data_IF_337940115177
#
_entry.id   IF_337940115177
#
_cell.length_a   1.000
_cell.length_b   1.000
_cell.length_c   1.000
_cell.angle_alpha   90.00
_cell.angle_beta   90.00
_cell.angle_gamma   90.00
#
_symmetry.space_group_name_H-M   'P 1'
#
loop_
_entity.id
_entity.type
_entity.pdbx_description
1 polymer ?
#
# COMPACT_ATOMS: atom_id res chain seq x y z
N UNK A 1 -62.34 -4.58 -0.31
CA UNK A 1 -62.92 -5.30 0.65
C UNK A 1 -61.99 -6.39 0.59
N UNK A 2 -60.74 -7.17 1.02
CA UNK A 2 -60.47 -8.13 1.36
C UNK A 2 -59.72 -8.78 0.11
N UNK A 3 -58.34 -8.98 -0.13
CA UNK A 3 -57.14 -9.75 1.05
C UNK A 3 -56.00 -9.96 0.25
N UNK A 4 -54.54 -9.15 0.71
CA UNK A 4 -53.23 -9.34 0.28
C UNK A 4 -52.62 -9.95 1.26
N UNK A 5 -52.08 -10.76 0.68
CA UNK A 5 -51.07 -12.04 0.87
C UNK A 5 -50.02 -12.19 2.00
N UNK A 6 -50.48 -13.10 2.57
CA UNK A 6 -49.27 -13.37 3.94
C UNK A 6 -48.07 -13.97 3.75
N UNK A 7 -47.13 -13.30 3.11
CA UNK A 7 -45.53 -13.40 3.05
C UNK A 7 -44.43 -12.36 3.21
N UNK A 8 -44.91 -11.93 4.02
CA UNK A 8 -43.68 -10.46 4.09
C UNK A 8 -43.58 -9.90 5.27
N UNK A 9 -44.10 -10.63 6.70
CA UNK A 9 -43.11 -10.23 7.85
C UNK A 9 -42.35 -11.38 9.00
N UNK A 10 -41.30 -10.80 8.70
CA UNK A 10 -40.37 -11.85 9.95
C UNK A 10 -38.99 -12.17 9.34
N UNK A 11 -38.48 -10.84 9.92
CA UNK A 11 -37.05 -11.40 10.59
C UNK A 11 -36.38 -9.70 10.12
N UNK A 12 -37.18 -8.56 11.23
CA UNK A 12 -36.50 -7.33 11.39
C UNK A 12 -36.81 -7.83 13.39
N UNK A 13 -35.68 -8.53 13.72
CA UNK A 13 -36.07 -8.29 15.62
C UNK A 13 -35.04 -9.19 15.56
N UNK A 14 -33.59 -9.20 15.40
CA UNK A 14 -32.55 -9.60 16.24
C UNK A 14 -31.17 -9.39 17.15
N UNK A 15 -31.43 -7.99 17.75
CA UNK A 15 -30.24 -7.60 18.03
C UNK A 15 -30.81 -6.60 19.44
N UNK A 16 -31.50 -6.97 20.41
CA UNK A 16 -31.27 -6.21 21.49
C UNK A 16 -31.37 -7.35 22.43
N UNK A 17 -30.49 -7.39 23.73
CA UNK A 17 -30.19 -7.55 24.77
C UNK A 17 -28.91 -8.17 24.93
N UNK A 18 -28.50 -7.42 25.91
CA UNK A 18 -27.05 -7.18 27.01
C UNK A 18 -27.63 -7.92 28.10
N UNK A 19 -27.05 -8.94 28.70
CA UNK A 19 -27.01 -9.43 30.09
C UNK A 19 -26.45 -8.38 31.01
N UNK A 20 -27.29 -8.30 32.14
CA UNK A 20 -26.75 -6.94 33.29
C UNK A 20 -26.98 -8.65 34.30
N UNK A 21 -25.80 -8.78 34.97
CA UNK A 21 -25.78 -9.47 36.35
C UNK A 21 -24.58 -8.79 37.27
N UNK A 22 -25.44 -8.36 38.43
CA UNK A 22 -24.73 -7.72 39.39
C UNK A 22 -24.23 -8.78 40.73
N UNK A 23 -23.30 -8.86 41.08
CA UNK A 23 -22.26 -8.53 42.16
C UNK A 23 -21.69 -9.45 42.96
N UNK A 24 -20.61 -9.72 43.17
CA UNK A 24 -20.31 -10.03 44.70
C UNK A 24 -19.31 -9.42 44.90
N UNK A 25 -18.93 -8.98 45.85
CA UNK A 25 -17.54 -8.91 46.95
C UNK A 25 -17.04 -9.44 47.66
N UNK A 26 -15.35 -9.83 47.81
CA UNK A 26 -15.12 -9.99 48.37
C UNK A 26 -13.38 -9.45 48.71
N UNK A 27 -12.67 -8.84 49.68
CA UNK A 27 -11.28 -8.39 49.72
C UNK A 27 -10.90 -9.33 50.64
N UNK A 28 -9.38 -9.57 50.05
CA UNK A 28 -8.26 -9.87 50.97
C UNK A 28 -7.04 -8.98 50.32
N UNK A 29 -6.92 -8.17 51.66
CA UNK A 29 -5.42 -7.13 51.81
C UNK A 29 -3.94 -8.17 51.51
N UNK A 30 -2.98 -7.46 50.95
CA UNK A 30 -2.49 -6.66 51.26
C UNK A 30 -0.74 -7.51 52.05
N UNK A 31 0.09 -7.04 51.15
CA UNK A 31 1.76 -7.16 51.51
C UNK A 31 2.32 -6.01 50.69
N UNK A 32 3.22 -5.61 51.36
CA UNK A 32 4.43 -4.42 51.25
C UNK A 32 5.49 -5.38 51.48
N UNK A 33 6.98 -5.19 50.47
CA UNK A 33 7.77 -4.87 51.13
C UNK A 33 8.85 -4.25 50.04
N UNK A 34 9.80 -3.22 50.48
CA UNK A 34 10.95 -2.33 49.65
C UNK A 34 11.74 -3.09 50.50
N UNK A 35 12.89 -2.89 49.63
CA UNK A 35 14.46 -2.87 49.81
C UNK A 35 15.12 -2.56 47.98
N UNK A 36 15.35 -1.22 48.40
CA UNK A 36 16.98 -0.15 48.44
C UNK A 36 18.05 -1.05 48.12
N UNK A 37 19.12 -0.36 47.59
CA UNK A 37 20.14 -0.17 47.43
C UNK A 37 21.54 -1.29 46.75
N UNK A 38 22.28 -1.17 45.79
CA UNK A 38 23.52 -1.74 45.65
C UNK A 38 23.87 -1.41 43.82
N UNK A 39 24.69 -0.43 44.17
CA UNK A 39 25.29 0.01 42.79
C UNK A 39 26.79 -0.70 42.25
N UNK A 40 27.07 -1.52 41.54
CA UNK A 40 28.54 -1.15 41.46
C UNK A 40 28.44 -1.66 39.53
N UNK A 41 29.35 -0.96 39.17
CA UNK A 41 30.40 -0.96 38.11
C UNK A 41 31.34 -2.03 38.35
N UNK A 42 31.26 -3.13 37.10
CA UNK A 42 32.46 -3.18 36.62
C UNK A 42 32.22 -4.37 35.42
N UNK A 43 33.39 -4.74 34.75
CA UNK A 43 33.40 -4.95 33.42
C UNK A 43 33.94 -5.62 33.00
N UNK A 44 33.30 -7.24 32.04
CA UNK A 44 34.18 -7.90 31.52
C UNK A 44 33.19 -8.78 30.88
N UNK A 45 33.17 -9.27 29.49
CA UNK A 45 33.50 -10.31 28.82
C UNK A 45 31.99 -11.35 29.13
N UNK A 46 31.34 -11.30 27.79
CA UNK A 46 30.96 -12.58 27.45
C UNK A 46 29.78 -12.48 26.08
N UNK A 47 29.66 -12.49 25.60
CA UNK A 47 29.67 -12.73 23.97
C UNK A 47 29.21 -13.77 23.71
N UNK A 48 28.04 -14.35 23.61
CA UNK A 48 27.40 -15.62 23.35
C UNK A 48 27.11 -15.80 21.48
N UNK A 49 27.88 -16.33 20.91
CA UNK A 49 27.51 -16.14 19.48
C UNK A 49 26.47 -17.33 18.93
N UNK A 50 25.18 -16.86 18.50
CA UNK A 50 24.50 -17.63 17.73
C UNK A 50 24.95 -17.20 16.45
N UNK A 51 25.90 -18.61 16.19
CA UNK A 51 25.74 -18.83 14.96
C UNK A 51 25.30 -20.15 14.13
N UNK A 52 24.40 -19.41 13.41
CA UNK A 52 23.46 -20.04 12.40
C UNK A 52 24.78 -20.71 11.27
N UNK A 53 25.06 -21.66 11.14
CA UNK A 53 25.34 -22.28 9.97
C UNK A 53 24.92 -22.27 8.82
N UNK A 54 25.40 -21.50 7.64
CA UNK A 54 24.78 -21.51 6.68
C UNK A 54 25.58 -22.64 6.24
N UNK A 55 24.30 -23.85 5.29
CA UNK A 55 25.23 -25.00 4.31
C UNK A 55 25.54 -24.40 3.14
N UNK A 56 26.38 -24.80 2.98
CA UNK A 56 27.44 -24.71 1.47
C UNK A 56 26.29 -25.47 0.69
N UNK A 57 25.74 -24.34 0.12
CA UNK A 57 24.94 -25.13 -1.35
C UNK A 57 24.76 -23.86 -2.30
N UNK A 58 24.70 -22.96 -1.89
CA UNK A 58 23.95 -21.79 -2.67
C UNK A 58 25.35 -20.86 -3.06
N UNK A 59 26.41 -21.40 -3.74
CA UNK A 59 26.87 -20.32 -4.68
C UNK A 59 27.48 -20.39 -5.99
N UNK A 60 26.31 -21.37 -6.52
CA UNK A 60 26.36 -21.61 -8.07
C UNK A 60 25.15 -21.19 -8.75
N UNK A 61 24.52 -19.91 -8.93
CA UNK A 61 23.78 -19.45 -9.03
C UNK A 61 23.68 -17.86 -10.07
N UNK A 62 25.06 -17.55 -9.86
CA UNK A 62 25.77 -16.12 -10.79
C UNK A 62 26.71 -17.10 -11.54
N UNK A 63 26.84 -17.64 -12.12
CA UNK A 63 27.95 -17.68 -13.09
C UNK A 63 27.44 -18.37 -13.93
N UNK A 64 27.12 -17.41 -15.36
CA UNK A 64 26.25 -17.64 -16.54
C UNK A 64 27.65 -17.54 -17.48
N UNK A 65 28.36 -18.88 -18.13
CA UNK A 65 29.26 -19.01 -18.90
C UNK A 65 28.30 -19.62 -20.63
N UNK A 66 28.90 -18.48 -20.97
CA UNK A 66 28.82 -18.76 -22.63
C UNK A 66 28.46 -17.50 -23.76
N UNK A 67 29.32 -17.03 -24.51
CA UNK A 67 29.27 -15.62 -24.97
C UNK A 67 30.72 -15.33 -26.19
N UNK A 68 30.33 -16.37 -27.24
CA UNK A 68 31.94 -16.22 -28.66
C UNK A 68 31.89 -14.90 -28.78
N UNK A 69 33.21 -14.47 -28.43
CA UNK A 69 33.27 -13.35 -28.91
C UNK A 69 33.75 -13.26 -30.59
N UNK A 70 32.69 -12.74 -31.24
CA UNK A 70 32.44 -12.25 -32.32
C UNK A 70 31.36 -10.52 -32.39
N UNK A 71 31.73 -9.70 -32.99
CA UNK A 71 31.26 -8.59 -33.47
C UNK A 71 29.64 -8.53 -33.17
N UNK A 72 29.16 -8.34 -32.13
CA UNK A 72 27.69 -8.45 -32.13
C UNK A 72 27.00 -7.41 -30.43
N UNK A 73 26.10 -6.93 -30.59
CA UNK A 73 25.12 -5.61 -29.93
C UNK A 73 24.89 -5.95 -28.55
N UNK A 74 25.77 -5.64 -27.37
CA UNK A 74 25.07 -5.80 -26.21
C UNK A 74 24.00 -5.87 -26.17
N UNK A 75 23.31 -6.85 -26.12
CA UNK A 75 22.34 -7.83 -25.48
C UNK A 75 22.13 -7.33 -24.09
N UNK A 76 21.71 -6.28 -23.15
CA UNK A 76 21.44 -6.15 -21.65
C UNK A 76 20.11 -6.94 -21.69
N UNK A 77 20.20 -7.98 -20.70
CA UNK A 77 19.13 -8.87 -20.34
C UNK A 77 18.89 -8.00 -19.29
N UNK A 78 17.20 -7.88 -19.07
CA UNK A 78 16.45 -7.02 -18.08
C UNK A 78 17.27 -7.51 -16.48
N UNK A 79 17.21 -6.79 -16.02
CA UNK A 79 17.80 -7.36 -14.39
C UNK A 79 16.23 -8.01 -13.92
N UNK A 80 16.50 -9.38 -13.63
CA UNK A 80 15.48 -10.05 -12.10
C UNK A 80 14.85 -10.88 -13.59
N UNK A 81 13.57 -11.78 -12.69
CA UNK A 81 12.51 -12.24 -13.46
C UNK A 81 11.52 -11.42 -13.63
N UNK A 82 10.70 -12.19 -14.72
CA UNK A 82 9.78 -11.88 -15.42
C UNK A 82 8.55 -12.01 -14.81
N UNK A 83 7.48 -11.30 -14.53
CA UNK A 83 5.84 -11.42 -14.57
C UNK A 83 5.54 -11.52 -15.48
N UNK A 84 3.97 -11.99 -15.32
CA UNK A 84 2.76 -11.34 -16.27
C UNK A 84 1.90 -10.61 -15.59
N UNK A 85 1.19 -9.61 -16.31
CA UNK A 85 -0.02 -9.11 -16.15
C UNK A 85 -1.10 -9.58 -16.53
N UNK A 86 -2.52 -8.63 -15.97
CA UNK A 86 -3.61 -8.32 -16.42
C UNK A 86 -4.08 -8.65 -17.66
N UNK A 87 -3.18 -7.93 -18.25
CA UNK A 87 -3.47 -8.17 -19.95
C UNK A 87 -2.62 -8.96 -21.02
N UNK A 88 -1.82 -10.03 -20.03
CA UNK A 88 -1.34 -10.95 -20.11
C UNK A 88 0.26 -10.44 -20.89
N UNK A 89 0.75 -9.40 -20.68
CA UNK A 89 2.32 -8.90 -20.83
C UNK A 89 3.06 -9.79 -19.70
N UNK A 90 3.78 -9.79 -20.19
CA UNK A 90 5.66 -9.92 -19.70
C UNK A 90 6.21 -8.93 -19.23
N UNK A 91 6.55 -8.32 -18.07
CA UNK A 91 7.14 -7.38 -17.49
C UNK A 91 8.08 -7.49 -16.59
N UNK A 92 9.29 -6.69 -16.98
CA UNK A 92 10.72 -6.95 -15.58
C UNK A 92 10.33 -6.11 -14.14
N UNK A 93 9.67 -6.18 -13.10
CA UNK A 93 9.71 -5.30 -12.40
C UNK A 93 11.04 -4.17 -11.83
N UNK A 94 11.67 -5.11 -12.02
CA UNK A 94 13.36 -4.59 -11.74
C UNK A 94 13.54 -3.78 -12.34
N UNK A 95 13.40 -3.61 -13.65
CA UNK A 95 14.12 -2.98 -15.03
C UNK A 95 12.81 -2.78 -16.11
N UNK A 96 11.73 -2.28 -15.28
CA UNK A 96 10.32 -1.94 -16.31
C UNK A 96 10.61 -0.70 -17.06
N UNK A 97 10.32 -1.02 -18.29
CA UNK A 97 10.39 -0.29 -19.52
C UNK A 97 8.63 0.81 -19.82
N UNK A 98 8.88 1.98 -19.94
CA UNK A 98 7.28 2.47 -20.76
C UNK A 98 7.33 1.37 -21.56
N UNK A 99 7.50 0.95 -22.50
CA UNK A 99 6.62 -0.09 -23.89
C UNK A 99 6.26 -1.26 -23.05
N UNK A 100 6.54 -1.40 -21.70
CA UNK A 100 6.01 -2.88 -21.34
C UNK A 100 4.54 -1.89 -20.30
N UNK A 101 4.64 -0.88 -20.13
CA UNK A 101 3.24 -0.40 -19.14
C UNK A 101 1.89 -0.02 -19.83
N UNK A 102 0.76 -0.85 -19.43
CA UNK A 102 -0.07 -0.45 -19.84
C UNK A 102 -0.72 -0.09 -18.82
N UNK A 103 -1.82 0.68 -18.85
CA UNK A 103 -2.85 1.77 -18.39
C UNK A 103 -4.00 0.74 -17.25
N UNK A 104 -4.38 -0.67 -18.04
CA UNK A 104 -5.14 -1.34 -17.59
C UNK A 104 -4.53 -2.06 -16.90
N UNK A 105 -3.18 -2.48 -16.66
CA UNK A 105 -2.35 -3.69 -15.59
C UNK A 105 -2.25 -2.77 -14.16
N UNK A 106 -1.98 -1.61 -14.69
CA UNK A 106 -1.93 -0.42 -13.62
C UNK A 106 -3.73 -0.47 -12.64
N UNK A 107 -4.49 -0.02 -13.52
CA UNK A 107 -5.66 0.02 -12.58
C UNK A 107 -6.06 -1.06 -11.86
N UNK A 108 -6.13 -2.14 -12.83
CA UNK A 108 -6.60 -3.12 -12.48
C UNK A 108 -6.04 -3.94 -10.93
N UNK A 109 -4.53 -4.17 -11.15
CA UNK A 109 -3.69 -4.54 -9.55
C UNK A 109 -4.12 -3.55 -9.05
N UNK A 110 -4.34 -2.15 -8.86
CA UNK A 110 -4.53 -1.03 -7.79
C UNK A 110 -5.42 -1.56 -7.10
N UNK A 111 -6.79 -1.84 -7.90
CA UNK A 111 -8.11 -2.07 -7.37
C UNK A 111 -8.06 -3.66 -6.82
N UNK A 112 -7.49 -3.96 -6.88
CA UNK A 112 -7.65 -5.67 -6.03
C UNK A 112 -6.45 -5.51 -4.62
N UNK A 113 -5.95 -4.44 -4.94
CA UNK A 113 -4.28 -4.17 -4.01
C UNK A 113 -5.07 -3.50 -2.76
N UNK A 114 -5.32 -3.82 -1.57
CA UNK A 114 -6.01 -3.16 -0.34
C UNK A 114 -4.96 -2.19 0.27
N UNK A 115 -4.76 -1.51 0.65
CA UNK A 115 -3.83 -0.20 1.53
C UNK A 115 -4.46 -0.99 3.01
N UNK A 116 -2.75 0.11 3.41
CA UNK A 116 -2.82 -0.43 5.21
C UNK A 116 -2.17 -1.85 5.27
N UNK A 117 -1.95 -2.46 4.26
CA UNK A 117 -1.86 -4.52 4.01
C UNK A 117 -2.72 -5.12 4.74
N UNK A 118 -4.00 -4.59 4.65
CA UNK A 118 -5.19 -5.30 4.69
C UNK A 118 -5.73 -4.96 6.34
N UNK A 119 -4.96 -4.01 6.81
CA UNK A 119 -5.80 -3.47 8.54
C UNK A 119 -6.69 -2.75 8.20
N UNK A 120 -7.62 -3.12 7.50
CA UNK A 120 -8.77 -2.56 7.76
C UNK A 120 -10.15 -2.59 7.58
N UNK A 121 -11.23 -2.23 8.18
CA UNK A 121 -12.52 -2.90 8.91
C UNK A 121 -13.21 -3.30 7.39
N UNK A 122 -13.21 -2.31 6.82
CA UNK A 122 -13.81 -2.95 5.08
C UNK A 122 -12.81 -2.42 3.96
N UNK A 123 -12.42 -3.27 3.09
CA UNK A 123 -11.53 -2.95 1.94
C UNK A 123 -11.33 -2.10 1.45
N UNK A 124 -10.57 -1.57 1.01
CA UNK A 124 -10.23 -0.10 0.40
C UNK A 124 -9.06 -0.09 -0.81
N UNK A 125 -9.30 -0.14 -1.62
CA UNK A 125 -8.06 -0.55 -2.70
C UNK A 125 -7.25 0.88 -2.90
N UNK A 126 -5.98 0.53 -3.41
CA UNK A 126 -4.67 1.76 -3.77
C UNK A 126 -5.68 2.45 -5.22
N UNK A 127 -6.35 1.84 -6.06
CA UNK A 127 -6.78 2.86 -7.22
C UNK A 127 -8.03 3.85 -6.39
N UNK A 128 -8.99 2.76 -5.43
CA UNK A 128 -9.69 3.90 -4.75
C UNK A 128 -9.08 5.70 -4.03
N UNK A 129 -8.01 5.29 -3.57
CA UNK A 129 -7.08 6.22 -2.71
C UNK A 129 -6.52 7.52 -4.15
N UNK A 130 -6.18 6.75 -5.53
CA UNK A 130 -5.68 7.21 -5.98
C UNK A 130 -6.51 8.24 -6.99
N UNK A 131 -7.51 7.82 -6.97
CA UNK A 131 -8.98 8.30 -7.36
C UNK A 131 -9.18 9.41 -6.72
N UNK A 132 -9.03 9.68 -5.53
CA UNK A 132 -9.45 10.50 -3.98
C UNK A 132 -8.27 11.78 -5.09
N UNK A 133 -7.09 11.15 -4.37
CA UNK A 133 -6.01 12.32 -4.69
C UNK A 133 -5.90 12.72 -5.92
N UNK A 134 -5.97 12.45 -6.88
CA UNK A 134 -5.93 12.91 -8.20
C UNK A 134 -7.34 13.85 -8.44
N UNK A 135 -8.46 13.54 -7.91
CA UNK A 135 -10.08 14.65 -7.82
C UNK A 135 -9.53 15.62 -6.73
N UNK A 136 -8.55 16.00 -5.92
CA UNK A 136 -8.18 16.68 -4.84
C UNK A 136 -7.17 17.62 -6.15
N UNK A 137 -6.14 17.07 -6.71
CA UNK A 137 -5.05 17.66 -7.00
C UNK A 137 -5.60 18.54 -8.33
N UNK A 138 -6.56 17.71 -9.06
CA UNK A 138 -7.62 18.63 -10.23
C UNK A 138 -6.86 19.94 -10.42
N UNK A 139 -7.47 20.48 -9.18
CA UNK A 139 -7.62 21.87 -8.43
C UNK A 139 -6.66 22.68 -9.06
N UNK A 140 -4.78 21.98 -9.36
CA UNK A 140 -4.09 23.09 -9.86
C UNK A 140 -3.41 22.23 -11.20
N UNK A 141 -4.73 21.77 -12.27
CA UNK A 141 -4.62 21.30 -13.45
C UNK A 141 -4.62 19.92 -13.48
N UNK A 142 -5.03 19.94 -14.79
CA UNK A 142 -4.92 17.86 -15.27
C UNK A 142 -3.83 17.44 -14.84
N UNK A 143 -2.59 18.09 -15.54
CA UNK A 143 -1.16 17.59 -14.95
C UNK A 143 -1.16 17.31 -13.74
N UNK A 144 -1.49 17.93 -12.63
CA UNK A 144 -0.89 17.44 -11.43
C UNK A 144 -2.27 16.32 -10.88
N UNK A 145 -3.34 16.40 -11.17
CA UNK A 145 -4.10 15.05 -11.59
C UNK A 145 -3.85 14.21 -11.85
N UNK A 146 -3.26 14.36 -13.07
CA UNK A 146 -3.28 12.91 -13.81
C UNK A 146 -1.30 12.10 -12.59
N UNK A 147 -0.52 12.97 -12.18
CA UNK A 147 0.36 13.05 -11.51
C UNK A 147 0.05 12.16 -10.23
N UNK A 148 -1.40 12.50 -9.45
CA UNK A 148 -2.28 12.31 -8.40
C UNK A 148 -3.02 10.93 -8.37
N UNK A 149 -3.02 10.94 -9.83
CA UNK A 149 -3.52 8.97 -10.50
C UNK A 149 -2.95 8.51 -10.22
N UNK A 150 -1.22 8.84 -10.52
CA UNK A 150 -0.53 7.46 -10.97
C UNK A 150 0.74 7.75 -9.64
N UNK A 151 0.50 8.18 -8.50
CA UNK A 151 1.68 8.55 -7.90
C UNK A 151 1.71 7.45 -7.19
N UNK A 152 0.88 6.04 -6.32
CA UNK A 152 1.35 5.08 -6.35
C UNK A 152 1.01 3.58 -7.37
N UNK A 153 1.13 4.14 -8.66
CA UNK A 153 1.14 3.10 -9.51
C UNK A 153 2.09 2.38 -9.68
N UNK A 154 3.61 2.47 -9.11
CA UNK A 154 4.81 1.54 -9.49
C UNK A 154 4.33 0.37 -8.50
N UNK A 155 3.29 0.39 -7.40
CA UNK A 155 2.45 -0.64 -6.65
C UNK A 155 2.26 -1.67 -7.36
N UNK A 156 1.48 -1.64 -8.49
CA UNK A 156 1.11 -2.19 -9.56
C UNK A 156 2.51 -3.51 -9.58
N UNK A 157 3.28 -2.89 -10.13
CA UNK A 157 4.48 -3.47 -9.72
C UNK A 157 5.49 -4.36 -8.75
N UNK A 158 5.27 -3.77 -7.75
CA UNK A 158 6.11 -3.80 -6.69
C UNK A 158 5.38 -3.94 -4.90
N UNK A 159 4.09 -4.10 -4.96
CA UNK A 159 3.12 -3.98 -4.14
C UNK A 159 3.14 -2.99 -2.94
N UNK A 160 2.14 -2.39 -2.64
CA UNK A 160 1.44 -1.58 -1.35
C UNK A 160 3.23 -1.82 -0.10
N UNK A 161 3.59 -1.40 0.16
CA UNK A 161 4.69 -1.73 1.09
C UNK A 161 4.52 -0.80 2.21
N UNK A 162 4.00 -1.14 3.56
CA UNK A 162 3.26 -0.31 4.37
C UNK A 162 4.84 0.94 4.58
N UNK A 163 4.54 1.65 4.92
CA UNK A 163 5.40 2.86 4.93
C UNK A 163 6.54 3.03 6.39
N UNK A 164 6.01 2.46 7.39
CA UNK A 164 7.16 2.01 8.67
C UNK A 164 7.93 1.03 8.08
N UNK A 165 7.90 0.56 6.95
CA UNK A 165 8.65 -0.95 7.01
C UNK A 165 9.78 -0.47 5.97
N UNK A 166 9.31 0.46 4.92
CA UNK A 166 9.88 1.14 3.71
C UNK A 166 11.43 1.26 4.34
N UNK A 167 12.15 1.93 5.13
CA UNK A 167 13.20 2.38 5.43
C UNK A 167 14.03 1.46 5.62
N UNK A 168 13.64 0.50 5.72
CA UNK A 168 14.95 -1.07 6.19
C UNK A 168 14.74 -1.92 5.18
N UNK A 169 14.22 -1.52 3.86
CA UNK A 169 13.84 -2.32 2.94
C UNK A 169 15.23 -1.79 2.03
N UNK A 170 16.34 -2.67 1.93
CA UNK A 170 18.15 -2.02 0.91
C UNK A 170 17.30 -2.14 -0.41
N UNK A 171 17.62 -0.70 -1.35
CA UNK A 171 17.53 -0.41 -2.75
C UNK A 171 16.27 -0.55 -2.85
N UNK A 172 15.20 -0.50 -2.06
CA UNK A 172 13.90 -0.41 -2.64
C UNK A 172 13.36 1.15 -3.21
N UNK A 173 13.81 2.06 -2.70
CA UNK A 173 13.57 3.49 -3.14
C UNK A 173 14.33 3.49 -4.56
N UNK A 174 15.54 3.22 -4.69
CA UNK A 174 16.14 3.35 -5.94
C UNK A 174 15.16 2.44 -6.77
N UNK A 175 14.78 0.99 -6.78
CA UNK A 175 14.03 0.42 -7.59
C UNK A 175 12.46 0.75 -7.89
N UNK A 176 11.72 1.68 -7.03
CA UNK A 176 10.16 2.46 -6.75
C UNK A 176 10.71 3.61 -7.74
N UNK A 177 11.75 4.28 -7.69
CA UNK A 177 12.29 5.24 -8.37
C UNK A 177 12.52 5.19 -9.53
N UNK A 178 12.97 3.68 -10.06
CA UNK A 178 13.23 3.27 -11.40
C UNK A 178 12.06 2.82 -11.99
N UNK A 179 11.00 2.42 -11.14
CA UNK A 179 10.02 1.85 -11.73
C UNK A 179 9.14 2.95 -12.11
N UNK A 180 9.38 4.54 -11.14
CA UNK A 180 8.18 5.74 -11.60
C UNK A 180 9.38 6.07 -13.21
N UNK A 181 10.69 6.17 -12.99
CA UNK A 181 10.57 7.01 -14.34
C UNK A 181 9.94 6.07 -15.35
N UNK A 182 9.74 4.81 -15.28
CA UNK A 182 9.15 3.95 -16.84
C UNK A 182 7.99 4.38 -16.77
N UNK A 183 7.17 4.68 -15.72
CA UNK A 183 5.86 4.90 -15.88
C UNK A 183 5.75 6.59 -16.14
N UNK A 184 6.35 7.01 -16.23
CA UNK A 184 6.45 8.80 -16.09
C UNK A 184 6.93 8.79 -17.61
N UNK A 185 7.98 8.03 -17.96
CA UNK A 185 8.16 8.04 -19.47
C UNK A 185 7.15 7.69 -20.49
N UNK A 186 5.99 6.41 -20.33
CA UNK A 186 5.20 6.27 -20.74
C UNK A 186 3.90 7.26 -20.84
N UNK A 187 3.71 8.23 -19.82
CA UNK A 187 2.53 8.95 -19.74
C UNK A 187 2.67 10.32 -19.72
N UNK A 188 4.07 10.75 -20.49
CA UNK A 188 4.89 12.44 -20.58
C UNK A 188 4.81 12.79 -19.29
N UNK A 189 4.72 12.08 -18.63
CA UNK A 189 4.98 12.86 -16.93
C UNK A 189 6.27 13.43 -16.43
N UNK A 190 6.68 14.09 -15.76
CA UNK A 190 8.12 14.89 -14.86
C UNK A 190 8.95 13.14 -13.98
N UNK A 191 9.97 13.08 -13.95
CA UNK A 191 10.70 11.61 -14.43
C UNK A 191 11.10 11.46 -13.22
N UNK A 192 11.21 12.56 -12.30
CA UNK A 192 12.39 12.62 -10.09
C UNK A 192 10.64 12.78 -10.20
N UNK A 193 9.82 13.49 -9.57
CA UNK A 193 8.63 13.73 -8.40
C UNK A 193 7.57 14.10 -9.23
N UNK A 194 6.25 13.36 -8.70
CA UNK A 194 5.43 14.51 -8.77
C UNK A 194 4.93 15.66 -7.91
N UNK A 195 4.23 16.77 -7.95
CA UNK A 195 4.30 17.69 -7.40
C UNK A 195 4.06 18.07 -5.97
N UNK A 196 4.34 19.06 -5.28
CA UNK A 196 4.06 19.14 -4.68
C UNK A 196 2.48 18.87 -4.00
N UNK A 197 1.72 19.61 -4.43
CA UNK A 197 0.17 19.23 -4.41
C UNK A 197 -0.17 17.59 -4.22
N UNK A 198 0.85 16.89 -5.12
CA UNK A 198 0.21 15.55 -4.82
C UNK A 198 0.86 14.91 -3.61
N UNK A 199 2.00 15.34 -3.13
CA UNK A 199 2.67 14.59 -1.53
C UNK A 199 2.35 15.23 -0.50
N UNK A 200 1.11 16.55 -0.47
CA UNK A 200 0.36 17.23 0.52
C UNK A 200 -1.01 16.10 0.22
N UNK A 201 -1.70 16.34 -0.68
CA UNK A 201 -2.54 15.44 -0.87
C UNK A 201 -2.97 14.31 -0.34
N UNK A 202 -1.64 13.12 -0.72
CA UNK A 202 -1.21 12.03 -0.01
C UNK A 202 -1.68 12.08 1.39
N UNK A 203 -1.19 13.00 1.90
CA UNK A 203 -0.07 13.04 3.57
C UNK A 203 -1.87 13.35 4.10
N UNK A 204 -2.49 13.95 3.55
CA UNK A 204 -3.72 14.68 4.44
C UNK A 204 -4.94 13.98 4.06
N UNK A 205 -4.89 12.75 2.89
CA UNK A 205 -6.11 11.99 2.95
C UNK A 205 -6.13 11.05 3.99
N UNK A 206 -4.72 10.57 4.53
CA UNK A 206 -4.75 9.76 5.86
C UNK A 206 -5.79 10.34 6.85
N UNK A 207 -5.83 11.31 7.22
CA UNK A 207 -7.25 11.37 8.03
C UNK A 207 -8.65 11.21 7.70
N UNK A 208 -8.94 11.07 6.79
CA UNK A 208 -10.75 10.88 6.24
C UNK A 208 -10.21 9.12 6.00
N UNK A 209 -9.19 8.69 5.45
CA UNK A 209 -9.30 7.22 5.57
C UNK A 209 -8.57 6.63 6.97
N UNK A 210 -7.86 6.96 7.84
CA UNK A 210 -8.01 6.55 9.38
C UNK A 210 -9.51 6.66 9.87
N UNK A 211 -10.37 7.82 9.87
CA UNK A 211 -11.81 8.15 10.08
C UNK A 211 -12.40 7.33 9.85
N UNK A 212 -12.48 6.59 8.27
CA UNK A 212 -13.58 5.85 8.10
C UNK A 212 -13.22 4.50 8.01
N UNK A 213 -11.85 4.00 8.01
CA UNK A 213 -11.33 2.37 8.12
C UNK A 213 -10.56 1.86 9.54
N UNK A 214 -10.18 2.94 10.26
CA UNK A 214 -9.75 1.94 10.99
C UNK A 214 -10.91 1.50 12.32
N UNK A 215 -9.86 0.39 12.90
CA UNK A 215 -10.42 0.80 14.50
C UNK A 215 -9.55 1.90 15.45
N UNK A 216 -10.57 2.20 16.12
CA UNK A 216 -10.13 2.76 17.60
C UNK A 216 -8.61 2.23 18.25
N UNK A 217 -7.72 3.18 18.37
CA UNK A 217 -5.72 2.74 18.49
C UNK A 217 -5.68 4.02 19.37
N UNK A 218 -5.28 2.90 20.65
CA UNK A 218 -4.18 4.25 21.59
C UNK A 218 -3.29 4.74 20.99
N UNK A 219 -2.62 4.44 20.19
CA UNK A 219 -1.64 5.52 19.43
C UNK A 219 -2.37 6.61 18.86
N UNK A 220 -1.89 7.79 18.83
CA UNK A 220 -2.24 8.72 17.63
C UNK A 220 -1.70 8.70 16.46
N UNK A 221 -1.85 8.72 15.16
CA UNK A 221 -1.20 9.36 14.04
C UNK A 221 -0.62 10.30 13.89
N UNK A 222 0.72 10.37 13.68
CA UNK A 222 1.56 11.33 13.38
C UNK A 222 1.10 12.12 11.82
N UNK A 223 0.09 12.78 11.80
CA UNK A 223 -0.66 13.15 10.66
C UNK A 223 -0.27 15.02 10.82
N UNK A 224 -0.23 15.28 9.43
CA UNK A 224 0.02 16.90 9.16
C UNK A 224 -0.80 17.68 8.34
N UNK A 225 -1.34 18.60 8.66
CA UNK A 225 -2.28 19.33 7.94
C UNK A 225 -3.98 19.40 8.34
N UNK A 226 -4.47 19.75 7.40
CA UNK A 226 -6.67 19.23 7.76
C UNK A 226 -6.41 18.46 6.45
N UNK A 227 -7.69 17.40 6.91
CA UNK A 227 -8.06 16.24 6.65
C UNK A 227 -8.74 16.91 4.70
N UNK A 228 -8.63 16.26 3.99
CA UNK A 228 -9.14 16.59 2.81
C UNK A 228 -10.78 17.19 2.44
N UNK A 229 -11.50 15.56 3.04
CA UNK A 229 -12.89 16.22 3.38
C UNK A 229 -13.61 15.41 2.32
N UNK A 230 -13.21 14.39 2.09
CA UNK A 230 -13.13 12.92 1.20
C UNK A 230 -14.46 12.22 1.78
N UNK A 231 -15.42 11.55 0.93
CA UNK A 231 -16.20 10.38 1.69
C UNK A 231 -15.53 9.29 1.25
N UNK A 232 -15.00 7.92 2.18
CA UNK A 232 -14.11 7.07 1.88
C UNK A 232 -15.84 5.62 1.67
N UNK A 233 -15.78 5.37 0.78
CA UNK A 233 -16.71 4.57 0.21
C UNK A 233 -16.83 3.09 0.03
N UNK A 234 -15.09 2.73 0.45
CA UNK A 234 -14.68 1.27 -0.11
C UNK A 234 -15.25 0.79 -1.25
N UNK A 235 -14.99 1.44 -2.38
CA UNK A 235 -15.59 0.49 -3.67
C UNK A 235 -15.39 -0.67 -3.37
N UNK A 236 -16.06 -1.51 -4.40
CA UNK A 236 -15.78 -2.82 -4.80
C UNK A 236 -14.15 -2.61 -5.60
N UNK A 237 -13.65 -3.45 -6.26
CA UNK A 237 -12.62 -3.91 -7.14
C UNK A 237 -12.91 -3.40 -8.25
N UNK A 238 -14.11 -3.76 -8.66
CA UNK A 238 -14.65 -3.92 -10.51
C UNK A 238 -15.06 -2.78 -10.37
N UNK A 239 -15.47 -1.26 -9.27
CA UNK A 239 -16.03 0.28 -9.46
C UNK A 239 -14.43 0.99 -9.23
N UNK A 240 -13.37 0.28 -8.14
CA UNK A 240 -12.26 1.54 -8.05
C UNK A 240 -11.32 1.59 -9.44
N UNK A 241 -11.67 -0.18 -10.03
CA UNK A 241 -10.66 -0.27 -11.51
C UNK A 241 -11.58 1.02 -12.75
N UNK A 242 -12.80 0.71 -12.50
CA UNK A 242 -13.93 1.46 -13.89
C UNK A 242 -13.23 3.01 -13.08
N UNK A 243 -13.42 3.56 -12.41
CA UNK A 243 -12.94 4.85 -11.91
C UNK A 243 -12.21 5.55 -11.85
N UNK A 244 -10.99 4.61 -11.90
CA UNK A 244 -9.50 4.94 -11.78
C UNK A 244 -9.08 5.05 -13.69
N UNK A 245 -9.59 4.35 -14.53
CA UNK A 245 -9.77 4.50 -16.04
C UNK A 245 -10.65 5.58 -16.45
N UNK A 246 -11.64 5.92 -15.69
CA UNK A 246 -12.64 6.64 -16.68
C UNK A 246 -11.59 8.40 -15.96
N UNK A 247 -11.14 8.62 -14.90
CA UNK A 247 -10.62 9.85 -14.20
C UNK A 247 -9.63 9.92 -15.29
N UNK A 248 -8.69 8.84 -15.58
CA UNK A 248 -7.44 8.79 -16.38
C UNK A 248 -7.77 8.90 -17.84
N UNK A 249 -8.90 8.51 -18.59
CA UNK A 249 -9.09 9.24 -19.99
C UNK A 249 -9.31 10.68 -19.77
N UNK A 250 -10.00 11.15 -18.83
CA UNK A 250 -10.42 12.39 -18.55
C UNK A 250 -9.00 13.40 -18.52
N UNK A 251 -8.05 12.50 -17.49
CA UNK A 251 -6.95 13.72 -17.34
C UNK A 251 -5.66 13.61 -18.39
N UNK A 252 -5.68 12.59 -19.28
CA UNK A 252 -4.46 12.04 -19.90
C UNK A 252 -5.39 12.09 -21.78
N UNK A 253 -6.63 12.03 -21.68
CA UNK A 253 -7.51 11.67 -23.00
C UNK A 253 -7.69 13.30 -23.41
N UNK A 254 -7.47 14.33 -22.63
CA UNK A 254 -7.76 15.96 -23.28
C UNK A 254 -6.77 16.29 -24.08
N UNK A 255 -6.71 15.72 -25.51
CA UNK A 255 -6.01 16.75 -26.58
C UNK A 255 -6.64 17.82 -27.50
#
# INVERSE_FOLDING_TARGET
>A
MGQLDVRERRNLDRFVAAPQDTAARAAVEGDTERDHFGASNDNSSDMVPLGIRLREGLRDAIAWKGGDESAGTVVEYPTGGWMQTFTGRAVYPLDLRPEDIDIRDIAHALSLQCRYAGHVRQFYSVAEHSVHVARHCRQYGPEAGLEGLLHDATEAYLVDVPRPIKPFLKSYKLIEQRAWRAIAGRFDLAPDFYCEAVHEADNRILHDERAALMSPCEREWSLTGDPLGVTIECWSPERAEREFLALFEELYGED
#
